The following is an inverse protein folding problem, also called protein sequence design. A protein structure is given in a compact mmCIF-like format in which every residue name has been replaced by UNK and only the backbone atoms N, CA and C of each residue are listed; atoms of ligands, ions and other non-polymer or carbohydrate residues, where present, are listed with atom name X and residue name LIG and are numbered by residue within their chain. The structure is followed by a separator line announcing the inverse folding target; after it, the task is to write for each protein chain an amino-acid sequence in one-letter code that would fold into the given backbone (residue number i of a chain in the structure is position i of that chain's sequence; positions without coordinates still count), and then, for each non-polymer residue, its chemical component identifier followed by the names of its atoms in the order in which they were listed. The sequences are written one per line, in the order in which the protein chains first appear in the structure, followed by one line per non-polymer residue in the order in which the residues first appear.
data_IF_262353964485
#
_entry.id   IF_262353964485
#
_cell.length_a   1.000
_cell.length_b   1.000
_cell.length_c   1.000
_cell.angle_alpha   90.00
_cell.angle_beta   90.00
_cell.angle_gamma   90.00
#
_symmetry.space_group_name_H-M   'P 1'
#
loop_
_entity.id
_entity.type
_entity.pdbx_description
1 polymer ?
#
# COMPACT_ATOMS: atom_id res chain seq x y z
N UNK A 1 -27.22 27.62 1.72
CA UNK A 1 -27.08 26.39 1.11
C UNK A 1 -25.99 26.73 -0.12
N UNK A 2 -26.38 27.91 -1.36
CA UNK A 2 -25.89 27.80 -2.34
C UNK A 2 -23.83 27.65 -2.09
N UNK A 3 -23.35 28.31 -0.87
CA UNK A 3 -21.97 28.32 -0.81
C UNK A 3 -21.58 26.05 -0.47
N UNK A 4 -22.01 25.46 -0.41
CA UNK A 4 -22.13 24.03 0.10
C UNK A 4 -22.17 23.11 -1.37
N UNK A 5 -22.92 23.89 -2.51
CA UNK A 5 -22.58 23.27 -3.47
C UNK A 5 -21.22 22.96 -3.88
N UNK A 6 -20.24 23.80 -4.14
CA UNK A 6 -19.31 23.65 -4.72
C UNK A 6 -18.51 22.85 -4.08
N UNK A 7 -18.44 22.50 -2.82
CA UNK A 7 -17.82 21.47 -1.97
C UNK A 7 -18.42 20.57 -2.20
N UNK A 8 -19.53 20.46 -2.29
CA UNK A 8 -19.99 18.94 -2.58
C UNK A 8 -19.39 18.51 -3.97
N UNK A 9 -19.51 19.24 -5.21
CA UNK A 9 -19.08 18.91 -6.37
C UNK A 9 -17.46 18.44 -6.03
N UNK A 10 -16.60 19.25 -5.19
CA UNK A 10 -15.30 19.28 -5.19
C UNK A 10 -15.04 17.65 -4.37
N UNK A 11 -15.90 16.89 -3.24
CA UNK A 11 -15.71 15.82 -2.43
C UNK A 11 -16.21 15.03 -3.66
N UNK A 12 -16.83 14.92 -4.73
CA UNK A 12 -17.52 14.02 -5.90
C UNK A 12 -16.05 13.82 -6.76
N UNK A 13 -15.53 14.96 -7.19
CA UNK A 13 -14.33 14.74 -7.64
C UNK A 13 -13.18 14.19 -7.08
N UNK A 14 -12.82 15.30 -5.94
CA UNK A 14 -11.74 14.05 -4.80
C UNK A 14 -12.02 12.33 -4.83
N UNK A 15 -13.45 11.44 -4.76
CA UNK A 15 -13.60 10.52 -4.32
C UNK A 15 -13.15 9.68 -5.97
N UNK A 16 -13.75 10.59 -7.45
CA UNK A 16 -13.81 9.95 -8.49
C UNK A 16 -12.02 9.95 -8.96
N UNK A 17 -11.54 10.61 -7.94
CA UNK A 17 -9.75 10.95 -8.37
C UNK A 17 -9.50 9.68 -7.39
N UNK A 18 -10.14 9.34 -6.19
CA UNK A 18 -9.14 8.55 -5.26
C UNK A 18 -9.44 6.62 -6.13
N UNK A 19 -10.58 6.56 -6.29
CA UNK A 19 -11.35 5.02 -7.06
C UNK A 19 -10.10 4.76 -7.63
N UNK A 20 -9.58 4.93 -8.68
CA UNK A 20 -8.47 4.68 -9.95
C UNK A 20 -7.23 4.80 -9.04
N UNK A 21 -6.73 5.07 -8.09
CA UNK A 21 -5.95 5.42 -7.27
C UNK A 21 -6.03 3.82 -6.57
N UNK A 22 -6.77 4.00 -5.78
CA UNK A 22 -7.32 2.18 -5.22
C UNK A 22 -7.02 1.09 -6.09
N UNK A 23 -7.62 1.16 -7.15
CA UNK A 23 -7.96 0.47 -8.08
C UNK A 23 -6.63 -0.28 -8.76
N UNK A 24 -5.55 0.90 -8.82
CA UNK A 24 -3.88 0.59 -9.36
C UNK A 24 -3.31 -0.26 -8.02
N UNK A 25 -3.66 0.47 -6.77
CA UNK A 25 -2.57 -0.37 -5.46
C UNK A 25 -2.70 -1.45 -5.27
N UNK A 26 -3.98 -2.07 -5.60
CA UNK A 26 -4.66 -3.47 -4.98
C UNK A 26 -3.31 -4.63 -6.31
N UNK A 27 -3.38 -4.31 -7.18
CA UNK A 27 -2.32 -5.34 -8.21
C UNK A 27 -1.02 -4.99 -7.84
N UNK A 28 -0.71 -3.48 -7.33
CA UNK A 28 1.17 -3.40 -7.34
C UNK A 28 1.44 -4.49 -5.65
N UNK A 29 0.27 -4.64 -4.57
CA UNK A 29 0.34 -4.86 -3.44
C UNK A 29 0.34 -6.59 -3.71
N UNK A 30 -0.57 -7.20 -4.30
CA UNK A 30 -0.96 -8.72 -4.64
C UNK A 30 0.44 -8.79 -5.17
N UNK A 31 1.35 -8.04 -6.39
CA UNK A 31 2.44 -8.79 -6.97
C UNK A 31 3.40 -8.53 -6.30
N UNK A 32 3.37 -7.58 -5.08
CA UNK A 32 5.01 -7.30 -4.38
C UNK A 32 4.81 -8.14 -3.10
N UNK A 33 3.80 -9.25 -2.55
CA UNK A 33 3.88 -9.86 -1.96
C UNK A 33 5.03 -11.38 -1.93
N UNK A 34 4.66 -11.98 -2.90
CA UNK A 34 5.32 -13.22 -3.28
C UNK A 34 6.37 -12.99 -3.77
N UNK A 35 7.05 -11.59 -4.34
CA UNK A 35 8.02 -11.38 -4.78
C UNK A 35 9.06 -11.38 -3.14
N UNK A 36 8.69 -10.79 -2.20
CA UNK A 36 9.04 -10.86 -0.95
C UNK A 36 9.06 -11.91 -0.24
N UNK A 37 8.12 -12.71 -0.41
CA UNK A 37 8.14 -14.24 0.07
C UNK A 37 9.12 -15.23 -0.58
N UNK A 38 9.70 -14.58 -1.48
CA UNK A 38 10.66 -15.26 -2.44
C UNK A 38 12.08 -14.74 -2.47
N UNK A 39 12.18 -13.63 -1.84
CA UNK A 39 13.52 -13.24 -1.58
C UNK A 39 13.95 -13.46 0.21
N UNK A 40 12.99 -13.36 0.82
CA UNK A 40 13.13 -14.14 2.64
C UNK A 40 13.94 -15.12 2.25
N UNK A 41 13.57 -16.50 1.73
CA UNK A 41 14.18 -17.89 1.74
C UNK A 41 15.61 -17.35 1.56
N UNK A 42 15.64 -16.98 0.12
CA UNK A 42 17.30 -16.82 -0.75
C UNK A 42 18.22 -16.12 0.37
N UNK A 43 17.92 -15.20 0.94
CA UNK A 43 18.65 -13.90 2.12
C UNK A 43 18.78 -15.00 3.18
N UNK A 44 17.90 -15.93 3.39
CA UNK A 44 17.85 -16.79 4.72
C UNK A 44 19.43 -17.89 4.46
N UNK A 45 19.10 -18.61 3.02
CA UNK A 45 20.27 -18.96 2.50
C UNK A 45 21.82 -18.73 2.23
N UNK A 46 21.97 -17.55 2.42
CA UNK A 46 22.77 -16.30 1.96
C UNK A 46 23.79 -16.62 3.26
N UNK A 47 22.89 -16.07 4.16
CA UNK A 47 23.63 -15.47 5.49
C UNK A 47 24.70 -17.22 5.86
N UNK A 48 23.99 -18.45 6.37
CA UNK A 48 24.92 -19.35 6.24
C UNK A 48 26.43 -19.63 5.70
N UNK A 49 26.18 -19.35 4.20
CA UNK A 49 27.69 -19.15 3.26
C UNK A 49 28.71 -18.30 3.29
N UNK A 50 27.98 -17.31 3.84
CA UNK A 50 29.08 -15.56 4.50
C UNK A 50 29.25 -15.86 5.31
N UNK A 51 29.03 -16.43 6.29
CA UNK A 51 29.42 -16.91 7.79
C UNK A 51 30.28 -18.02 7.34
N UNK A 52 30.54 -19.15 6.54
CA UNK A 52 31.39 -20.46 6.27
C UNK A 52 32.71 -19.82 5.43
N UNK A 53 32.61 -18.82 4.87
CA UNK A 53 33.97 -18.43 4.20
C UNK A 53 34.73 -17.55 4.95
N UNK A 54 34.06 -16.52 6.06
CA UNK A 54 34.79 -15.49 6.72
C UNK A 54 36.07 -15.97 7.54
N UNK A 55 36.51 -17.20 8.09
CA UNK A 55 37.53 -17.64 8.03
C UNK A 55 38.47 -17.56 6.92
N UNK A 56 38.72 -17.74 5.76
CA UNK A 56 39.79 -17.68 4.67
C UNK A 56 40.10 -16.86 4.41
N UNK A 57 39.46 -15.32 4.80
CA UNK A 57 39.57 -14.01 3.46
C UNK A 57 39.37 -12.73 5.28
N UNK A 58 40.99 -12.04 5.75
CA UNK A 58 40.99 -11.54 6.50
C UNK A 58 40.64 -10.27 6.50
N UNK A 59 40.75 -9.64 5.28
CA UNK A 59 40.47 -8.35 4.51
C UNK A 59 39.00 -7.61 3.97
N UNK A 60 38.21 -9.05 4.05
CA UNK A 60 37.12 -8.64 3.80
C UNK A 60 36.00 -8.59 4.64
N UNK A 61 36.48 -9.30 6.28
CA UNK A 61 35.70 -9.96 7.46
C UNK A 61 34.71 -8.62 7.00
N UNK A 62 35.08 -7.36 7.77
CA UNK A 62 34.11 -5.91 7.54
C UNK A 62 32.96 -6.27 6.88
N UNK A 63 33.44 -6.08 5.47
CA UNK A 63 32.04 -5.97 4.77
C UNK A 63 31.13 -6.94 4.65
N UNK A 64 31.83 -8.62 4.79
CA UNK A 64 30.51 -9.66 4.85
C UNK A 64 29.79 -9.16 6.44
N UNK A 65 30.61 -8.83 7.31
CA UNK A 65 29.39 -8.84 9.10
C UNK A 65 28.26 -7.74 8.14
N UNK A 66 28.57 -6.46 7.67
CA UNK A 66 28.50 -5.29 7.27
C UNK A 66 27.25 -5.59 6.24
N UNK A 67 27.36 -6.76 5.57
CA UNK A 67 26.07 -7.47 4.44
C UNK A 67 25.21 -8.30 5.69
N UNK A 68 25.90 -9.41 6.14
CA UNK A 68 24.76 -10.54 7.33
C UNK A 68 24.14 -9.25 7.89
N UNK A 69 24.85 -8.00 9.02
CA UNK A 69 24.01 -7.24 10.11
C UNK A 69 22.92 -6.35 9.05
N UNK A 70 22.99 -6.63 7.91
CA UNK A 70 22.10 -5.42 6.61
C UNK A 70 20.50 -6.77 6.68
N UNK A 71 21.02 -7.72 6.21
CA UNK A 71 19.90 -8.82 5.92
C UNK A 71 19.56 -9.33 6.88
N UNK A 72 20.23 -9.47 8.52
CA UNK A 72 19.47 -9.33 9.48
C UNK A 72 18.22 -8.79 9.91
N UNK A 73 18.86 -7.36 9.11
CA UNK A 73 17.53 -6.34 9.90
C UNK A 73 16.15 -6.20 8.21
N UNK A 74 17.14 -6.42 7.26
CA UNK A 74 15.83 -6.21 6.13
C UNK A 74 14.97 -8.14 5.91
N UNK A 75 15.53 -8.92 6.64
CA UNK A 75 14.37 -10.07 6.90
C UNK A 75 12.87 -9.74 7.75
N UNK A 76 13.31 -9.30 8.96
CA UNK A 76 12.20 -8.81 9.77
C UNK A 76 11.42 -7.52 9.66
N UNK A 77 12.29 -7.27 8.38
CA UNK A 77 11.55 -6.01 8.35
C UNK A 77 10.30 -6.21 6.96
N UNK A 78 10.82 -7.11 6.23
CA UNK A 78 9.94 -7.48 5.20
C UNK A 78 8.96 -8.67 5.95
N UNK A 79 8.65 -9.76 6.59
CA UNK A 79 8.03 -10.29 7.68
C UNK A 79 7.19 -9.30 8.04
N UNK A 80 7.38 -8.44 8.67
CA UNK A 80 6.56 -7.60 9.11
C UNK A 80 5.74 -6.75 8.41
N UNK A 81 6.24 -6.32 7.26
CA UNK A 81 5.50 -5.76 6.04
C UNK A 81 4.58 -6.39 5.52
N UNK A 82 4.82 -7.86 5.22
CA UNK A 82 3.60 -8.59 4.53
C UNK A 82 2.13 -9.02 4.71
N UNK A 83 2.30 -8.76 6.23
CA UNK A 83 0.70 -8.88 6.69
C UNK A 83 0.26 -7.75 6.78
N UNK A 84 1.07 -6.73 7.05
CA UNK A 84 -0.06 -5.45 6.89
C UNK A 84 -0.32 -5.16 5.47
N UNK A 85 0.13 -5.76 4.13
CA UNK A 85 0.08 -5.67 2.96
C UNK A 85 -1.17 -6.67 2.34
N UNK A 86 -1.17 -7.61 3.74
CA UNK A 86 -2.63 -8.50 3.33
C UNK A 86 -3.25 -7.99 4.13
N UNK A 87 -3.43 -7.07 4.99
CA UNK A 87 -4.91 -6.77 5.39
C UNK A 87 -5.08 -5.50 5.13
N UNK A 88 -4.49 -5.29 4.25
CA UNK A 88 -4.49 -3.31 3.47
C UNK A 88 -5.17 -3.86 2.36
N UNK A 89 -5.04 -5.15 1.44
CA UNK A 89 -5.54 -5.24 0.28
C UNK A 89 -7.30 -5.00 0.41
N UNK A 90 -8.09 -6.66 2.01
CA UNK A 90 -9.10 -6.50 1.93
C UNK A 90 -9.99 -4.90 2.04
N UNK A 91 -9.41 -4.02 2.91
CA UNK A 91 -9.57 -3.02 3.02
C UNK A 91 -10.05 -1.88 1.99
N UNK A 92 -9.23 -1.82 1.69
CA UNK A 92 -9.22 -1.48 0.03
C UNK A 92 -10.16 -1.39 -0.80
N UNK A 93 -10.40 -3.03 -0.83
CA UNK A 93 -10.97 -3.82 -2.01
C UNK A 93 -12.62 -3.16 -1.16
N UNK A 94 -12.65 -2.92 -0.17
CA UNK A 94 -14.18 -2.88 0.50
C UNK A 94 -15.02 -1.16 0.40
N UNK A 95 -13.47 -0.53 0.27
CA UNK A 95 -13.40 0.97 0.39
C UNK A 95 -14.13 1.48 -1.09
N UNK A 96 -13.85 0.64 -2.02
CA UNK A 96 -13.96 0.68 -3.46
C UNK A 96 -15.72 0.80 -3.77
N UNK A 97 -16.16 -0.14 -3.30
CA UNK A 97 -17.75 -0.06 -3.22
C UNK A 97 -18.57 1.48 -2.65
N UNK A 98 -18.02 1.15 -1.62
CA UNK A 98 -18.59 2.27 -0.56
C UNK A 98 -18.32 3.73 -1.27
N UNK A 99 -17.58 3.92 -1.49
CA UNK A 99 -16.90 5.50 -2.47
C UNK A 99 -18.30 5.58 -3.60
N UNK A 100 -17.61 4.54 -4.69
CA UNK A 100 -19.00 4.23 -5.43
C UNK A 100 -20.13 4.52 -5.65
N UNK A 101 -20.88 3.72 -4.29
CA UNK A 101 -21.99 3.71 -4.00
C UNK A 101 -22.83 5.57 -3.39
N UNK A 102 -21.39 6.16 -2.41
CA UNK A 102 -21.79 7.15 -1.86
C UNK A 102 -21.96 8.37 -2.96
N UNK A 103 -21.66 8.16 -4.68
CA UNK A 103 -21.12 9.26 -5.33
C UNK A 103 -22.83 9.42 -6.18
N UNK A 104 -23.64 8.69 -6.51
CA UNK A 104 -25.30 8.66 -6.66
C UNK A 104 -26.26 9.56 -5.48
N UNK A 105 -25.65 9.01 -4.30
CA UNK A 105 -26.61 10.14 -3.36
C UNK A 105 -25.91 11.56 -2.91
N UNK A 106 -24.83 11.65 -3.60
CA UNK A 106 -24.19 13.03 -3.64
C UNK A 106 -24.95 14.03 -4.83
N UNK A 107 -24.79 13.18 -5.68
CA UNK A 107 -25.14 14.04 -6.91
C UNK A 107 -26.94 14.14 -6.84
N UNK A 108 -27.75 13.60 -6.44
CA UNK A 108 -29.00 13.53 -6.18
C UNK A 108 -29.18 14.82 -5.17
N UNK A 109 -28.71 15.10 -4.47
CA UNK A 109 -28.55 15.87 -3.46
C UNK A 109 -28.35 17.44 -3.93
N UNK A 110 -27.58 17.34 -4.58
CA UNK A 110 -27.58 19.16 -5.31
C UNK A 110 -28.33 19.69 -6.03
N UNK A 111 -29.54 19.21 -7.12
CA UNK A 111 -30.47 19.67 -7.76
C UNK A 111 -31.62 19.64 -6.60
N UNK A 112 -31.87 18.98 -5.38
CA UNK A 112 -32.24 19.21 -4.21
C UNK A 112 -32.33 20.53 -3.56
N UNK A 113 -31.17 21.23 -3.61
CA UNK A 113 -30.36 22.53 -3.02
C UNK A 113 -30.95 23.16 -3.79
N UNK A 114 -31.05 23.23 -5.10
CA UNK A 114 -30.60 24.50 -5.88
C UNK A 114 -32.21 24.45 -6.16
N UNK A 115 -33.42 23.49 -5.92
CA UNK A 115 -34.79 23.81 -5.74
C UNK A 115 -35.08 24.47 -4.97
N UNK A 116 -34.48 23.54 -3.34
CA UNK A 116 -34.92 24.35 -2.78
C UNK A 116 -34.32 26.01 -1.96
N UNK A 117 -33.42 26.17 -3.15
CA UNK A 117 -32.74 27.85 -2.90
C UNK A 117 -33.67 28.69 -3.91
N UNK A 118 -34.67 28.50 -4.96
CA UNK A 118 -35.45 28.90 -5.39
C UNK A 118 -36.56 29.23 -5.13
N UNK A 119 -37.16 29.35 -4.03
CA UNK A 119 -38.29 29.74 -2.83
C UNK A 119 -37.82 30.37 -1.46
#
# INVERSE_FOLDING_TARGET
MMDIIPDLIDIILDIMDIIPNLTDIIPDLIDTIPNMMDIIPNLMDIIPNLTGIIPDLTDIIPNMMYIISNMTDIIPAQMDTIPIMMDTIPNVTDIIPNLTDIIPDLMDTIPNMMDTSLI
#
